data_IF_012647188405
#
_entry.id   IF_012647188405
#
_cell.length_a   1.000
_cell.length_b   1.000
_cell.length_c   1.000
_cell.angle_alpha   90.00
_cell.angle_beta   90.00
_cell.angle_gamma   90.00
#
_symmetry.space_group_name_H-M   'P 1'
#
loop_
_entity.id
_entity.type
_entity.pdbx_description
1 polymer ?
#
# COMPACT_ATOMS: atom_id res chain seq x y z
N UNK A 1 -14.80 12.80 -9.24
CA UNK A 1 -14.65 12.15 -10.16
C UNK A 1 -13.20 11.60 -10.53
N UNK A 2 -12.67 10.51 -10.07
CA UNK A 2 -11.13 9.64 -9.95
C UNK A 2 -11.71 9.26 -11.42
N UNK A 3 -10.73 8.89 -12.77
CA UNK A 3 -10.83 8.38 -13.23
C UNK A 3 -9.88 6.84 -12.63
N UNK A 4 -10.08 5.58 -12.60
CA UNK A 4 -8.99 4.51 -12.56
C UNK A 4 -8.60 4.33 -13.79
N UNK A 5 -7.62 4.22 -13.92
CA UNK A 5 -6.79 3.58 -14.95
C UNK A 5 -6.51 2.35 -15.09
N UNK A 6 -7.06 1.53 -15.91
CA UNK A 6 -6.64 0.58 -16.32
C UNK A 6 -5.51 -0.09 -16.69
N UNK A 7 -4.69 -0.54 -16.17
CA UNK A 7 -3.23 -1.19 -16.71
C UNK A 7 -3.47 -3.20 -16.69
N UNK A 8 -3.51 -4.01 -17.91
CA UNK A 8 -3.32 -5.33 -17.78
C UNK A 8 -2.00 -5.27 -18.38
N UNK A 9 -1.35 -6.36 -17.22
CA UNK A 9 0.11 -7.15 -17.70
C UNK A 9 -0.06 -8.48 -17.72
N UNK A 10 0.44 -8.91 -18.61
CA UNK A 10 0.88 -10.88 -18.91
C UNK A 10 1.88 -11.25 -18.22
N UNK A 11 2.17 -11.97 -17.45
CA UNK A 11 3.65 -12.31 -16.83
C UNK A 11 3.31 -14.02 -16.65
N UNK A 12 4.25 -15.03 -16.61
CA UNK A 12 4.97 -15.86 -16.49
C UNK A 12 6.07 -16.45 -15.68
N UNK A 13 6.26 -17.25 -14.97
CA UNK A 13 7.33 -17.05 -13.84
C UNK A 13 8.65 -16.79 -13.96
N UNK A 14 9.35 -16.08 -12.81
CA UNK A 14 10.71 -15.50 -13.00
C UNK A 14 10.86 -14.09 -12.15
N UNK A 15 10.95 -14.08 -11.17
CA UNK A 15 11.33 -12.82 -10.71
C UNK A 15 12.39 -11.64 -11.13
N UNK A 16 12.51 -10.71 -11.71
CA UNK A 16 13.71 -9.42 -12.14
C UNK A 16 14.74 -9.68 -11.21
N UNK A 17 15.67 -10.15 -11.93
CA UNK A 17 17.14 -9.53 -11.11
C UNK A 17 17.18 -8.19 -10.49
N UNK A 18 17.64 -8.09 -9.28
CA UNK A 18 17.97 -6.78 -9.08
C UNK A 18 19.58 -6.83 -9.03
N UNK A 19 19.92 -5.62 -9.27
CA UNK A 19 21.31 -5.48 -9.14
C UNK A 19 21.40 -4.24 -8.28
N UNK A 20 22.56 -4.43 -7.24
CA UNK A 20 22.73 -3.46 -5.88
C UNK A 20 23.94 -3.20 -6.58
N UNK A 21 24.69 -1.68 -7.04
CA UNK A 21 25.88 -1.30 -6.71
C UNK A 21 26.14 -0.49 -5.11
N UNK A 22 26.89 -0.85 -4.38
CA UNK A 22 26.88 -0.44 -2.98
C UNK A 22 28.23 1.14 -3.34
N UNK A 23 28.36 1.95 -2.50
CA UNK A 23 29.17 3.21 -2.71
C UNK A 23 30.27 2.53 -2.01
N UNK A 24 31.06 2.62 -2.17
CA UNK A 24 32.78 2.59 -1.66
C UNK A 24 33.19 3.46 -0.72
N UNK A 25 32.51 4.48 -0.68
CA UNK A 25 33.15 5.35 0.44
C UNK A 25 31.97 5.71 1.80
N UNK A 26 30.82 4.65 1.76
CA UNK A 26 30.01 4.86 2.95
C UNK A 26 30.01 3.97 3.86
N UNK A 27 30.69 4.92 4.86
CA UNK A 27 31.07 4.34 6.57
C UNK A 27 29.70 3.62 7.45
N UNK A 28 29.61 2.74 7.74
CA UNK A 28 28.54 2.11 8.33
C UNK A 28 28.32 2.38 9.65
N UNK A 29 29.41 2.99 10.13
CA UNK A 29 28.75 3.89 11.68
C UNK A 29 28.07 5.31 11.70
N UNK A 30 27.97 5.19 9.96
CA UNK A 30 27.66 6.81 10.03
C UNK A 30 26.08 6.94 9.16
N UNK A 31 25.43 5.07 9.36
CA UNK A 31 24.05 5.08 8.86
C UNK A 31 23.11 4.94 10.18
N UNK A 32 22.08 5.47 9.65
CA UNK A 32 20.82 5.81 10.52
C UNK A 32 20.63 3.93 11.32
N UNK A 33 20.33 4.11 12.22
CA UNK A 33 20.04 2.54 12.68
C UNK A 33 18.72 1.68 11.80
N UNK A 34 18.62 0.63 11.59
CA UNK A 34 17.64 0.22 11.40
C UNK A 34 16.17 0.14 11.21
N UNK A 35 15.28 1.71 10.79
CA UNK A 35 14.11 1.65 10.72
C UNK A 35 13.00 0.29 9.79
N UNK A 36 12.26 0.12 10.51
CA UNK A 36 11.33 -0.87 10.25
C UNK A 36 10.32 -0.06 8.79
N UNK A 37 10.44 1.11 8.62
CA UNK A 37 9.76 2.02 7.89
C UNK A 37 10.88 2.20 6.28
N UNK A 38 10.44 1.33 5.05
CA UNK A 38 11.14 1.65 3.82
C UNK A 38 10.29 2.72 2.78
N UNK A 39 11.14 3.49 2.01
CA UNK A 39 10.16 4.60 1.20
C UNK A 39 10.51 4.15 0.15
N UNK A 40 9.79 3.95 -1.48
CA UNK A 40 9.75 3.62 -2.68
C UNK A 40 9.29 5.28 -3.35
N UNK A 41 9.85 6.23 -3.49
CA UNK A 41 9.60 7.61 -4.33
C UNK A 41 10.27 7.35 -5.34
N UNK A 42 9.29 8.49 -6.69
CA UNK A 42 9.56 8.85 -7.70
C UNK A 42 10.12 10.25 -7.89
N UNK A 43 9.05 11.19 -7.08
CA UNK A 43 9.63 12.26 -6.57
C UNK A 43 10.77 12.92 -6.01
N UNK A 44 11.79 14.05 -6.57
CA UNK A 44 12.69 13.99 -6.16
C UNK A 44 12.77 14.30 -4.40
N UNK A 45 13.23 13.53 -3.85
CA UNK A 45 12.84 13.88 -2.16
C UNK A 45 14.07 15.48 -1.73
N UNK A 46 14.00 16.16 -1.00
CA UNK A 46 14.54 16.85 -0.48
C UNK A 46 15.59 16.02 0.50
N UNK A 47 16.70 15.75 0.38
CA UNK A 47 17.24 14.56 0.72
C UNK A 47 18.37 15.11 1.56
N UNK A 48 18.55 16.44 1.91
CA UNK A 48 19.38 17.02 3.39
C UNK A 48 20.65 15.93 3.25
N UNK A 49 20.54 15.61 4.88
CA UNK A 49 21.49 14.63 5.64
C UNK A 49 21.50 13.38 4.78
N UNK A 50 20.90 12.89 3.99
CA UNK A 50 20.97 11.80 3.64
C UNK A 50 22.21 11.30 2.73
N UNK A 51 22.78 9.44 3.35
CA UNK A 51 23.68 9.40 2.84
C UNK A 51 23.14 8.32 1.37
N UNK A 52 23.70 8.58 -0.06
CA UNK A 52 23.69 8.06 -0.69
C UNK A 52 24.54 6.70 -1.17
N UNK A 53 23.80 5.64 -0.41
CA UNK A 53 24.60 4.61 -0.20
C UNK A 53 25.15 3.44 -1.58
N UNK A 54 23.78 3.72 -2.11
CA UNK A 54 24.00 2.72 -3.91
C UNK A 54 23.29 3.20 -4.55
N UNK A 55 23.36 2.82 -5.70
CA UNK A 55 22.65 2.28 -6.60
C UNK A 55 21.86 1.07 -7.29
N UNK A 56 20.33 0.97 -7.71
CA UNK A 56 19.28 -0.32 -7.82
C UNK A 56 18.92 -0.07 -9.58
N UNK A 57 18.83 -1.55 -9.95
CA UNK A 57 18.53 -1.69 -11.33
C UNK A 57 17.96 -2.94 -11.65
N UNK A 58 16.85 -3.08 -12.00
CA UNK A 58 16.40 -4.13 -12.49
C UNK A 58 17.13 -4.94 -13.76
N UNK A 59 17.54 -5.84 -13.73
CA UNK A 59 18.32 -6.69 -14.96
C UNK A 59 16.96 -7.65 -15.38
N UNK A 60 16.76 -8.02 -17.01
CA UNK A 60 16.42 -8.38 -17.18
C UNK A 60 17.00 -9.95 -17.62
N UNK A 61 17.04 -11.36 -17.11
CA UNK A 61 17.70 -12.16 -17.46
C UNK A 61 16.40 -13.02 -18.37
N UNK A 62 16.29 -13.13 -19.49
CA UNK A 62 15.39 -14.57 -20.06
C UNK A 62 13.63 -14.09 -20.57
N UNK A 63 12.88 -14.52 -20.88
CA UNK A 63 11.41 -14.80 -21.86
C UNK A 63 10.73 -14.63 -20.76
N UNK A 64 10.92 -15.05 -19.44
CA UNK A 64 9.91 -15.59 -18.47
C UNK A 64 9.89 -14.54 -17.06
N UNK A 65 9.30 -14.15 -17.13
CA UNK A 65 9.16 -13.43 -15.46
C UNK A 65 7.64 -12.52 -14.67
N UNK A 66 7.63 -12.76 -13.57
CA UNK A 66 6.88 -12.26 -12.79
C UNK A 66 6.79 -10.98 -12.23
N UNK A 67 6.75 -9.87 -13.40
CA UNK A 67 7.12 -8.85 -13.57
C UNK A 67 6.19 -7.16 -13.07
N UNK A 68 5.37 -7.85 -12.32
CA UNK A 68 4.15 -6.99 -12.01
C UNK A 68 5.14 -5.58 -10.50
N UNK A 69 4.80 -4.42 -10.81
CA UNK A 69 5.96 -3.36 -10.18
C UNK A 69 5.77 -3.88 -8.55
N UNK A 70 4.87 -4.43 -8.07
CA UNK A 70 4.64 -5.12 -7.16
C UNK A 70 5.90 -5.45 -6.08
N UNK A 71 5.84 -6.66 -6.67
CA UNK A 71 7.19 -7.82 -6.88
C UNK A 71 8.61 -6.84 -7.23
N UNK A 72 8.35 -6.10 -8.13
CA UNK A 72 9.49 -5.54 -8.42
C UNK A 72 10.37 -4.39 -7.20
N UNK A 73 9.61 -3.79 -6.73
CA UNK A 73 9.47 -2.90 -5.42
C UNK A 73 9.60 -3.50 -4.27
N UNK A 74 9.07 -4.97 -4.07
CA UNK A 74 9.17 -5.59 -2.84
C UNK A 74 10.93 -6.31 -2.93
N UNK A 75 10.92 -6.84 -3.90
CA UNK A 75 12.47 -7.14 -4.47
C UNK A 75 13.58 -6.04 -4.23
N UNK A 76 13.34 -5.14 -4.80
CA UNK A 76 14.13 -3.82 -4.37
C UNK A 76 14.27 -3.47 -2.97
N UNK A 77 13.41 -3.40 -2.58
CA UNK A 77 13.36 -3.12 -1.30
C UNK A 77 14.08 -3.95 -0.56
N UNK A 78 14.25 -5.21 -0.50
CA UNK A 78 14.68 -6.48 0.19
C UNK A 78 16.31 -6.11 -0.09
N UNK A 79 16.78 -5.83 -1.23
CA UNK A 79 18.07 -5.81 -1.12
C UNK A 79 18.56 -4.48 -0.78
N UNK A 80 18.03 -3.10 -0.85
CA UNK A 80 18.25 -2.00 -0.67
C UNK A 80 18.62 -2.52 1.20
N UNK A 81 17.61 -3.37 1.48
CA UNK A 81 17.89 -3.43 3.43
C UNK A 81 19.27 -3.70 3.90
N UNK A 82 19.14 -4.72 3.27
CA UNK A 82 20.42 -5.41 3.09
C UNK A 82 22.14 -4.64 2.67
N UNK A 83 22.21 -3.81 2.25
CA UNK A 83 23.16 -2.34 2.59
C UNK A 83 22.99 -1.68 3.14
N UNK A 84 21.86 -2.04 4.10
CA UNK A 84 21.37 -0.60 4.60
C UNK A 84 20.87 0.57 4.22
N UNK A 85 19.90 0.55 3.45
CA UNK A 85 19.04 1.20 2.89
C UNK A 85 17.59 1.36 3.42
N UNK A 86 17.20 2.58 3.58
CA UNK A 86 15.51 2.61 3.75
C UNK A 86 14.64 3.69 2.91
N UNK A 87 14.98 4.22 2.02
CA UNK A 87 14.51 4.77 0.79
C UNK A 87 15.28 4.55 -0.52
N UNK A 88 14.30 4.56 -1.24
CA UNK A 88 14.73 4.51 -2.60
C UNK A 88 14.42 5.37 -3.76
N UNK A 89 15.04 6.46 -4.35
CA UNK A 89 14.53 7.08 -5.21
C UNK A 89 14.93 6.67 -6.69
N UNK A 90 13.20 6.17 -6.96
CA UNK A 90 13.22 6.07 -8.48
C UNK A 90 13.63 7.17 -9.69
N UNK A 91 14.54 6.90 -10.21
CA UNK A 91 15.25 7.40 -11.20
C UNK A 91 14.72 7.28 -12.90
N UNK A 92 14.74 6.44 -12.97
CA UNK A 92 13.63 5.73 -13.92
C UNK A 92 12.68 4.48 -13.62
N UNK A 93 11.21 4.70 -14.66
CA UNK A 93 10.68 3.86 -14.67
C UNK A 93 10.46 3.70 -16.23
N UNK A 94 10.68 1.85 -16.60
CA UNK A 94 10.32 2.01 -18.02
C UNK A 94 9.24 0.78 -17.96
N UNK A 95 8.06 1.00 -18.20
CA UNK A 95 6.81 -0.12 -18.44
C UNK A 95 7.20 -1.19 -19.25
N UNK A 96 6.34 -2.27 -19.11
CA UNK A 96 6.83 -3.39 -20.00
C UNK A 96 6.77 -3.27 -21.49
N UNK A 97 6.82 -3.79 -22.60
CA UNK A 97 6.78 -3.75 -23.50
C UNK A 97 6.74 -4.91 -24.17
N UNK A 98 5.55 -5.47 -24.57
CA UNK A 98 5.08 -6.92 -25.26
C UNK A 98 5.81 -7.20 -26.43
N UNK A 99 6.10 -6.39 -27.15
CA UNK A 99 7.56 -6.62 -28.21
C UNK A 99 8.88 -7.32 -27.76
N UNK A 100 9.32 -6.60 -26.77
CA UNK A 100 10.68 -7.01 -26.33
C UNK A 100 10.98 -6.98 -24.63
N UNK A 101 10.43 -7.14 -24.39
CA UNK A 101 10.81 -6.94 -22.57
C UNK A 101 9.39 -6.87 -21.48
N UNK A 102 8.84 -8.27 -21.20
CA UNK A 102 7.49 -7.85 -20.47
C UNK A 102 7.45 -7.16 -18.82
N UNK A 103 8.68 -6.65 -18.69
CA UNK A 103 8.70 -6.85 -17.21
C UNK A 103 9.49 -5.08 -16.75
N UNK A 104 8.45 -4.90 -15.80
CA UNK A 104 8.57 -3.10 -15.52
C UNK A 104 9.72 -3.12 -14.80
N UNK A 105 10.77 -1.78 -15.24
CA UNK A 105 12.26 -1.56 -15.24
C UNK A 105 12.56 -0.54 -14.30
N UNK A 106 12.94 -1.06 -12.71
CA UNK A 106 13.45 0.82 -12.23
C UNK A 106 14.98 0.97 -12.20
N UNK A 107 15.56 2.04 -12.33
CA UNK A 107 16.57 2.21 -11.81
C UNK A 107 16.38 3.84 -10.48
N UNK A 108 17.47 3.26 -9.74
CA UNK A 108 16.74 4.15 -8.74
C UNK A 108 18.54 4.70 -7.62
N UNK A 109 18.31 5.72 -6.86
CA UNK A 109 19.66 5.87 -5.97
C UNK A 109 18.87 4.95 -4.16
N UNK A 110 19.58 4.40 -3.89
CA UNK A 110 19.53 4.04 -2.39
C UNK A 110 19.83 4.81 -1.41
N UNK A 111 18.79 5.17 -0.42
CA UNK A 111 19.80 6.30 0.42
C UNK A 111 19.47 5.28 1.77
N UNK A 112 20.01 5.94 2.82
CA UNK A 112 20.01 6.33 4.27
C UNK A 112 19.69 7.43 4.70
N UNK A 113 18.69 7.65 5.48
CA UNK A 113 17.78 9.04 5.56
C UNK A 113 17.44 8.48 7.31
N UNK A 114 17.80 9.66 8.05
CA UNK A 114 17.80 9.72 9.65
C UNK A 114 15.80 9.38 9.94
N UNK A 115 15.15 9.86 8.49
CA UNK A 115 13.70 9.95 9.01
C UNK A 115 13.03 9.81 8.01
N UNK A 116 12.98 8.22 7.58
CA UNK A 116 12.33 7.93 6.68
C UNK A 116 10.91 8.50 6.25
N UNK A 117 10.41 8.37 7.47
CA UNK A 117 8.82 8.36 7.70
C UNK A 117 8.37 9.93 7.20
N UNK A 118 9.09 10.78 7.26
CA UNK A 118 9.04 12.44 6.65
C UNK A 118 8.01 12.20 5.27
N UNK A 119 9.11 11.13 4.64
CA UNK A 119 8.62 10.64 3.22
C UNK A 119 7.58 10.00 2.50
N UNK A 120 6.85 9.33 4.13
CA UNK A 120 5.70 8.49 3.66
C UNK A 120 4.82 9.15 2.72
N UNK A 121 4.23 8.43 1.76
CA UNK A 121 3.18 9.57 0.91
C UNK A 121 1.90 8.70 1.83
N UNK A 122 2.00 7.05 1.59
CA UNK A 122 1.00 6.47 2.09
C UNK A 122 1.80 5.31 3.11
N UNK A 123 0.20 5.01 4.04
CA UNK A 123 0.66 4.22 5.14
C UNK A 123 -0.01 2.81 4.84
N UNK A 124 0.58 1.52 4.10
CA UNK A 124 -0.44 0.01 4.13
C UNK A 124 -0.63 0.07 5.39
N UNK A 125 -1.79 -0.67 5.91
CA UNK A 125 -2.62 -1.15 6.70
C UNK A 125 -1.51 -2.16 7.33
N UNK A 126 -1.43 -1.80 8.69
CA UNK A 126 -0.71 -3.03 9.37
C UNK A 126 -0.67 -2.97 10.83
N UNK A 127 -1.27 -4.22 11.58
CA UNK A 127 -1.93 -4.40 13.16
C UNK A 127 -0.55 -3.49 13.95
N UNK A 128 0.75 -3.54 13.58
CA UNK A 128 1.67 -3.71 14.80
C UNK A 128 1.92 -1.88 13.94
N UNK A 129 1.15 -0.68 12.50
CA UNK A 129 1.87 0.01 12.76
C UNK A 129 0.62 0.84 13.09
N UNK A 130 0.55 1.43 14.10
CA UNK A 130 -0.44 2.52 14.05
C UNK A 130 -0.35 4.12 14.08
N UNK A 131 -1.06 4.89 13.78
CA UNK A 131 -0.72 6.12 13.35
C UNK A 131 -0.71 6.93 14.26
N UNK A 132 0.15 7.80 14.02
CA UNK A 132 0.95 8.82 14.75
C UNK A 132 0.56 10.30 14.07
N UNK A 133 0.42 11.47 15.30
CA UNK A 133 0.66 12.61 14.59
C UNK A 133 1.34 13.53 13.20
N UNK A 134 2.47 12.90 13.65
CA UNK A 134 3.40 13.11 12.16
C UNK A 134 2.93 12.42 10.79
N UNK A 135 1.72 11.69 11.04
CA UNK A 135 1.92 10.69 9.78
C UNK A 135 0.35 11.51 8.91
N UNK A 136 -0.14 12.81 9.82
CA UNK A 136 -0.43 13.47 9.41
C UNK A 136 -0.35 14.99 8.32
N UNK A 137 0.40 14.65 6.90
CA UNK A 137 0.87 15.51 6.43
C UNK A 137 -0.25 16.88 5.96
N UNK A 138 -1.57 16.48 5.37
CA UNK A 138 -2.19 17.32 4.53
C UNK A 138 -2.26 18.41 5.40
N UNK A 139 -2.55 20.28 4.75
CA UNK A 139 -3.13 21.17 5.25
C UNK A 139 -3.67 21.54 5.98
N UNK A 140 -3.28 22.11 6.91
CA UNK A 140 -4.93 21.96 8.05
C UNK A 140 -5.68 23.39 7.62
N UNK A 141 -5.03 24.12 6.88
CA UNK A 141 -5.26 25.87 6.32
C UNK A 141 -7.23 25.78 5.91
N UNK A 142 -7.61 26.38 6.27
CA UNK A 142 -9.59 26.43 5.99
C UNK A 142 -10.35 25.00 6.34
N UNK A 143 -9.23 24.05 7.18
CA UNK A 143 -10.46 22.63 7.62
C UNK A 143 -11.44 23.39 8.72
N UNK A 144 -12.51 22.34 8.58
CA UNK A 144 -13.33 22.68 9.83
C UNK A 144 -13.22 22.14 10.74
N UNK A 145 -12.56 20.26 10.98
CA UNK A 145 -12.35 19.64 11.92
C UNK A 145 -11.37 19.65 12.48
N UNK A 146 -11.01 19.45 13.72
CA UNK A 146 -9.52 18.97 14.44
C UNK A 146 -8.42 18.39 13.90
N UNK A 147 -9.32 17.19 13.06
CA UNK A 147 -8.24 16.13 12.23
C UNK A 147 -9.49 15.68 11.39
N UNK A 148 -8.69 14.96 10.29
CA UNK A 148 -9.55 14.21 8.89
C UNK A 148 -8.66 13.11 8.74
N UNK A 149 -9.02 11.78 8.41
CA UNK A 149 -8.71 10.33 7.76
C UNK A 149 -8.88 10.22 7.01
N UNK A 150 -7.64 10.28 5.66
CA UNK A 150 -8.05 9.75 4.10
C UNK A 150 -7.61 8.23 4.16
N UNK A 151 -8.70 7.11 4.27
CA UNK A 151 -8.16 6.07 3.66
C UNK A 151 -8.94 5.60 2.63
N UNK A 152 -8.69 4.30 2.36
CA UNK A 152 -8.97 3.44 1.02
C UNK A 152 -8.55 2.09 0.84
N UNK A 153 -9.04 1.71 0.01
CA UNK A 153 -8.81 0.01 -0.24
C UNK A 153 -8.80 0.06 -1.49
N UNK A 154 -7.62 -0.44 -2.31
CA UNK A 154 -7.37 -0.92 -3.54
C UNK A 154 -7.06 -2.22 -4.23
N UNK A 155 -7.13 -2.55 -5.64
CA UNK A 155 -6.86 -3.83 -5.74
C UNK A 155 -6.11 -3.84 -6.94
N UNK A 156 -5.12 -4.80 -7.37
CA UNK A 156 -4.12 -5.21 -7.95
C UNK A 156 -4.71 -6.64 -8.57
N UNK A 157 -4.54 -6.84 -9.86
CA UNK A 157 -3.99 -7.84 -10.53
C UNK A 157 -2.96 -8.30 -11.39
N UNK A 158 -2.84 -9.84 -11.10
CA UNK A 158 -1.53 -10.25 -12.16
C UNK A 158 -2.09 -11.75 -12.97
N UNK A 159 -1.36 -12.07 -13.28
CA UNK A 159 -1.66 -13.41 -14.15
C UNK A 159 -0.45 -14.36 -14.09
N UNK A 160 -0.54 -15.22 -13.74
CA UNK A 160 0.47 -16.92 -14.06
C UNK A 160 0.35 -17.03 -15.08
N UNK A 161 0.44 -17.04 -15.88
CA UNK A 161 -0.28 -17.57 -17.19
C UNK A 161 0.65 -19.40 -17.29
N UNK A 162 1.57 -19.65 -16.77
CA UNK A 162 2.02 -21.01 -16.52
C UNK A 162 1.22 -22.24 -15.36
N UNK A 163 0.56 -21.58 -14.54
CA UNK A 163 0.20 -22.11 -13.72
C UNK A 163 -1.77 -21.97 -13.75
N UNK A 164 -1.89 -21.09 -15.05
CA UNK A 164 -3.74 -21.21 -15.33
C UNK A 164 -4.18 -20.25 -14.14
N UNK A 165 -3.23 -19.25 -13.54
CA UNK A 165 -4.06 -18.77 -12.30
C UNK A 165 -3.91 -17.23 -12.98
N UNK A 166 -5.16 -16.20 -12.17
CA UNK A 166 -4.94 -14.70 -12.19
C UNK A 166 -4.81 -14.46 -10.58
N UNK A 167 -4.28 -14.29 -10.29
CA UNK A 167 -4.33 -13.73 -8.61
C UNK A 167 -4.36 -12.12 -8.42
N UNK A 168 -5.46 -12.16 -7.83
CA UNK A 168 -6.02 -10.69 -6.91
C UNK A 168 -5.76 -10.35 -5.35
N UNK A 169 -4.72 -9.17 -5.65
CA UNK A 169 -4.06 -8.75 -4.06
C UNK A 169 -4.81 -7.75 -3.70
N UNK A 170 -5.28 -7.25 -2.49
CA UNK A 170 -5.74 -6.17 -2.22
C UNK A 170 -5.15 -5.51 -0.65
N UNK A 171 -4.95 -4.30 -1.20
CA UNK A 171 -3.95 -3.63 0.01
C UNK A 171 -5.09 -2.45 0.36
N UNK A 172 -4.63 -1.52 1.59
CA UNK A 172 -5.96 -0.60 2.61
C UNK A 172 -4.64 0.78 2.97
N UNK A 173 -4.86 1.73 2.49
CA UNK A 173 -3.82 2.75 2.33
C UNK A 173 -4.46 3.72 3.50
N UNK A 174 -3.51 4.55 3.91
CA UNK A 174 -3.98 5.72 4.59
C UNK A 174 -2.64 6.81 3.93
N UNK A 175 -4.13 8.04 3.49
CA UNK A 175 -3.30 9.31 2.37
C UNK A 175 -3.03 9.84 3.36
N UNK A 176 -1.68 9.99 3.55
CA UNK A 176 -0.71 11.05 4.47
C UNK A 176 -1.36 12.62 3.93
N UNK A 177 -1.03 12.58 2.81
CA UNK A 177 -1.20 14.20 2.09
C UNK A 177 -2.50 14.64 2.40
N UNK A 178 -3.22 13.61 2.19
CA UNK A 178 -4.66 14.01 1.94
C UNK A 178 -5.47 13.96 3.53
N UNK A 179 -5.12 13.70 4.29
CA UNK A 179 -4.90 13.16 6.09
C UNK A 179 -4.37 14.64 6.66
N UNK A 180 -5.10 15.28 7.43
CA UNK A 180 -4.74 16.54 8.49
C UNK A 180 -4.82 16.10 9.91
N UNK A 181 -4.00 17.09 10.19
CA UNK A 181 -4.36 16.49 11.97
C UNK A 181 -4.17 17.78 12.66
N UNK A 182 -4.63 18.79 13.39
CA UNK A 182 -4.94 19.90 13.85
C UNK A 182 -3.80 19.75 15.55
N UNK A 183 -3.26 20.40 16.17
CA UNK A 183 -2.81 20.72 17.24
C UNK A 183 -4.15 20.94 18.39
N UNK A 184 -4.55 19.89 19.19
CA UNK A 184 -5.66 19.95 20.69
C UNK A 184 -5.33 19.17 21.55
N UNK A 185 -5.66 19.64 22.62
CA UNK A 185 -5.52 19.04 23.91
C UNK A 185 -6.10 17.62 23.94
N UNK A 186 -6.46 16.62 23.20
CA UNK A 186 -7.19 15.48 23.68
C UNK A 186 -6.38 14.34 22.41
N UNK A 187 -5.21 14.81 22.14
CA UNK A 187 -4.47 14.10 21.20
C UNK A 187 -5.00 12.34 21.19
N UNK A 188 -4.55 12.16 22.06
CA UNK A 188 -4.92 10.41 22.03
C UNK A 188 -6.49 9.94 21.86
N UNK A 189 -7.13 10.45 22.52
CA UNK A 189 -8.96 10.02 22.02
C UNK A 189 -8.68 10.44 20.37
N UNK A 190 -8.16 11.49 19.88
CA UNK A 190 -8.83 12.19 18.24
C UNK A 190 -7.97 11.23 17.71
N UNK A 191 -6.79 10.99 18.14
CA UNK A 191 -5.75 9.91 17.36
C UNK A 191 -6.23 8.56 17.40
N UNK A 192 -6.91 8.37 18.28
CA UNK A 192 -7.87 6.45 17.85
C UNK A 192 -8.78 6.81 17.30
N UNK A 193 -9.67 8.00 17.21
CA UNK A 193 -10.74 8.62 16.54
C UNK A 193 -10.44 8.13 15.17
N UNK A 194 -9.45 8.67 14.59
CA UNK A 194 -8.83 8.84 13.22
C UNK A 194 -8.32 7.45 12.96
N UNK A 195 -7.48 6.78 14.12
CA UNK A 195 -7.09 5.12 13.92
C UNK A 195 -8.07 4.56 13.33
N UNK A 196 -9.30 4.76 13.84
CA UNK A 196 -10.35 3.53 13.52
C UNK A 196 -11.00 3.64 12.02
N UNK A 197 -11.09 4.78 11.54
CA UNK A 197 -11.32 4.64 10.24
C UNK A 197 -10.35 3.78 9.18
N UNK A 198 -9.00 4.08 9.52
CA UNK A 198 -8.50 3.15 8.88
C UNK A 198 -8.41 1.57 9.10
N UNK A 199 -8.82 1.25 10.31
CA UNK A 199 -9.12 -0.40 10.89
C UNK A 199 -10.47 -0.39 9.93
N UNK A 200 -11.37 0.45 9.74
CA UNK A 200 -12.71 0.26 9.57
C UNK A 200 -12.83 0.01 8.21
N UNK A 201 -11.66 0.49 7.31
CA UNK A 201 -11.11 0.40 6.37
C UNK A 201 -10.63 -0.83 5.67
N UNK A 202 -10.07 -1.54 6.29
CA UNK A 202 -9.50 -2.61 6.33
C UNK A 202 -10.25 -3.84 6.65
N UNK A 203 -11.39 -3.73 7.77
CA UNK A 203 -12.29 -4.59 7.48
C UNK A 203 -13.31 -4.43 6.39
N UNK A 204 -13.20 -3.47 5.33
CA UNK A 204 -14.02 -3.49 4.28
C UNK A 204 -13.24 -3.71 2.96
N UNK A 205 -11.60 -3.68 3.27
CA UNK A 205 -10.99 -4.69 2.52
C UNK A 205 -11.27 -6.02 2.41
N UNK A 206 -10.98 -6.69 3.80
CA UNK A 206 -11.58 -7.76 3.67
C UNK A 206 -13.13 -8.20 3.25
N UNK A 207 -13.45 -7.65 3.60
CA UNK A 207 -14.99 -7.97 3.25
C UNK A 207 -15.18 -7.83 1.45
N UNK A 208 -14.59 -6.90 0.87
CA UNK A 208 -13.95 -7.04 -0.36
C UNK A 208 -13.74 -8.41 -1.19
N UNK A 209 -12.54 -9.14 -0.18
CA UNK A 209 -11.85 -10.38 -0.74
C UNK A 209 -13.26 -11.19 -0.80
N UNK A 210 -13.59 -11.58 0.69
CA UNK A 210 -14.79 -12.61 0.81
C UNK A 210 -15.92 -12.27 -0.32
N UNK A 211 -16.61 -11.61 -0.62
CA UNK A 211 -17.33 -11.37 -1.55
C UNK A 211 -16.51 -11.98 -3.03
N UNK A 212 -14.95 -11.22 -3.19
CA UNK A 212 -14.64 -11.80 -4.90
C UNK A 212 -14.38 -13.32 -4.47
N UNK A 213 -14.20 -14.28 -3.28
CA UNK A 213 -14.16 -15.27 -3.26
C UNK A 213 -15.62 -15.94 -3.43
N UNK A 214 -16.66 -15.23 -3.15
CA UNK A 214 -18.15 -16.17 -2.90
C UNK A 214 -18.21 -16.17 -4.51
N UNK A 215 -18.25 -14.33 -5.30
CA UNK A 215 -18.86 -14.44 -6.33
C UNK A 215 -17.79 -14.86 -7.65
N UNK A 216 -16.66 -15.13 -7.76
CA UNK A 216 -15.65 -14.66 -8.62
C UNK A 216 -15.46 -16.24 -8.73
N UNK A 217 -15.15 -17.21 -10.05
CA UNK A 217 -15.33 -18.48 -10.50
C UNK A 217 -13.52 -18.15 -10.93
N UNK A 218 -13.68 -17.76 -12.16
CA UNK A 218 -12.88 -17.47 -13.02
C UNK A 218 -12.50 -16.27 -13.78
N UNK A 219 -11.07 -15.28 -14.37
CA UNK A 219 -10.85 -14.72 -14.91
C UNK A 219 -12.06 -13.60 -15.51
N UNK A 220 -12.97 -14.71 -15.87
CA UNK A 220 -13.86 -13.74 -16.82
C UNK A 220 -15.10 -12.93 -15.72
N UNK A 221 -15.53 -13.62 -14.93
CA UNK A 221 -16.49 -13.58 -13.93
C UNK A 221 -15.59 -12.12 -13.08
N UNK A 222 -14.14 -12.04 -12.87
CA UNK A 222 -13.42 -11.16 -12.31
C UNK A 222 -13.63 -9.84 -12.89
N UNK A 223 -13.39 -9.76 -14.53
CA UNK A 223 -13.13 -8.78 -15.50
C UNK A 223 -14.96 -8.30 -15.25
N UNK A 224 -16.12 -9.00 -15.08
CA UNK A 224 -17.35 -8.76 -14.90
C UNK A 224 -17.97 -8.36 -13.98
N UNK A 225 -17.43 -8.97 -12.92
CA UNK A 225 -17.89 -8.37 -11.50
C UNK A 225 -16.98 -7.50 -10.38
N UNK A 226 -15.92 -7.29 -10.15
CA UNK A 226 -15.08 -7.01 -9.95
C UNK A 226 -15.39 -5.83 -9.17
N UNK A 227 -15.38 -4.89 -10.26
CA UNK A 227 -16.16 -3.29 -10.12
C UNK A 227 -17.15 -2.90 -9.69
N UNK A 228 -18.25 -3.67 -10.15
CA UNK A 228 -19.60 -3.51 -9.62
C UNK A 228 -19.32 -4.24 -8.17
N UNK A 229 -18.64 -5.32 -7.64
CA UNK A 229 -18.25 -5.55 -5.95
C UNK A 229 -17.40 -4.31 -5.21
N UNK A 230 -16.31 -4.01 -5.92
CA UNK A 230 -15.67 -2.94 -5.43
C UNK A 230 -16.69 -1.52 -4.92
N UNK A 231 -17.14 -1.44 -6.01
CA UNK A 231 -18.23 -0.33 -5.58
C UNK A 231 -19.16 -0.41 -4.46
N UNK A 232 -19.61 -1.21 -4.39
CA UNK A 232 -20.72 -1.69 -3.71
C UNK A 232 -20.76 -1.48 -2.32
N UNK A 233 -18.98 -2.46 -2.04
CA UNK A 233 -18.13 -2.46 -0.59
C UNK A 233 -17.95 -1.05 -0.24
N UNK A 234 -17.57 -0.61 -1.39
CA UNK A 234 -17.11 1.10 -0.78
C UNK A 234 -18.41 2.06 -0.27
N UNK A 235 -19.30 2.44 -0.79
CA UNK A 235 -20.51 2.47 -0.88
C UNK A 235 -21.03 2.48 0.76
N UNK A 236 -21.06 0.78 0.61
CA UNK A 236 -21.17 0.13 2.49
C UNK A 236 -19.90 0.79 3.44
N UNK A 237 -18.86 0.68 3.21
CA UNK A 237 -17.75 1.08 3.78
C UNK A 237 -17.88 3.08 4.11
N UNK A 238 -18.68 3.93 3.16
CA UNK A 238 -18.38 5.01 3.28
C UNK A 238 -19.92 5.35 4.09
N UNK A 239 -20.77 4.55 4.00
CA UNK A 239 -22.05 4.86 4.62
C UNK A 239 -21.56 4.09 6.13
N UNK A 240 -21.08 3.22 6.21
CA UNK A 240 -20.33 3.03 7.89
C UNK A 240 -19.28 3.95 8.53
N UNK A 241 -18.53 4.39 8.22
CA UNK A 241 -17.69 5.52 8.33
C UNK A 241 -18.73 6.86 9.01
N UNK A 242 -19.73 7.36 8.17
CA UNK A 242 -20.60 8.49 8.48
C UNK A 242 -21.27 7.93 9.54
N UNK A 243 -21.95 6.98 10.06
CA UNK A 243 -22.45 5.98 10.76
C UNK A 243 -21.82 6.40 12.21
N UNK A 244 -20.35 5.98 12.10
CA UNK A 244 -19.11 5.39 13.13
C UNK A 244 -18.79 7.48 13.89
N UNK A 245 -19.05 8.18 12.53
CA UNK A 245 -18.76 9.43 13.03
C UNK A 245 -19.88 10.18 13.62
N UNK A 246 -21.25 9.68 13.49
CA UNK A 246 -22.61 10.54 13.65
C UNK A 246 -22.15 10.02 15.05
N UNK A 247 -22.04 9.15 15.47
CA UNK A 247 -22.29 8.25 16.62
C UNK A 247 -21.47 8.38 17.54
N UNK A 248 -20.16 8.73 17.17
CA UNK A 248 -18.96 9.39 18.47
C UNK A 248 -19.70 10.76 18.89
N UNK A 249 -19.64 11.48 17.50
CA UNK A 249 -19.57 12.34 17.78
C UNK A 249 -21.21 13.37 18.68
N UNK A 250 -21.98 12.59 18.49
CA UNK A 250 -23.33 12.60 19.27
C UNK A 250 -23.17 12.12 20.72
N UNK A 251 -22.24 10.98 20.65
CA UNK A 251 -21.58 10.23 22.11
C UNK A 251 -20.18 9.59 21.98
N UNK A 252 -19.27 10.16 22.81
CA UNK A 252 -18.26 9.69 22.66
C UNK A 252 -17.97 8.64 23.42
N UNK A 253 -18.52 8.25 24.19
CA UNK A 253 -18.49 6.85 25.04
C UNK A 253 -18.93 5.61 24.18
N UNK A 254 -19.36 5.97 22.65
CA UNK A 254 -19.63 5.23 21.95
C UNK A 254 -18.48 4.67 21.04
N UNK A 255 -17.20 5.36 20.92
CA UNK A 255 -15.96 5.12 20.69
C UNK A 255 -15.63 3.18 21.03
N UNK A 256 -15.57 2.75 22.36
CA UNK A 256 -15.49 1.53 22.66
C UNK A 256 -16.09 0.23 22.05
N UNK A 257 -17.51 1.19 21.99
CA UNK A 257 -18.44 0.11 20.76
C UNK A 257 -17.91 -0.07 19.64
N UNK A 258 -17.48 1.06 18.98
CA UNK A 258 -16.89 1.11 17.90
C UNK A 258 -15.36 0.15 17.52
N UNK A 259 -14.74 0.54 18.60
CA UNK A 259 -13.31 -0.14 18.67
C UNK A 259 -13.57 -1.91 18.52
N UNK A 260 -14.74 -2.19 19.71
CA UNK A 260 -15.04 -3.89 19.72
C UNK A 260 -15.63 -4.37 18.97
N UNK A 261 -16.45 -3.46 17.75
CA UNK A 261 -16.91 -3.99 16.64
C UNK A 261 -16.08 -4.47 15.36
N UNK A 262 -15.34 -3.10 15.55
CA UNK A 262 -14.03 -3.05 14.40
C UNK A 262 -13.27 -4.40 14.28
N UNK A 263 -12.67 -4.39 15.68
CA UNK A 263 -11.73 -5.53 16.34
C UNK A 263 -12.57 -6.99 15.86
N UNK A 264 -13.62 -7.23 16.05
CA UNK A 264 -14.35 -8.38 16.43
C UNK A 264 -14.61 -8.33 14.80
N UNK A 265 -15.09 -7.83 13.99
CA UNK A 265 -14.70 -8.12 13.10
C UNK A 265 -13.98 -8.25 11.87
N UNK A 266 -12.94 -7.85 12.01
CA UNK A 266 -11.10 -7.95 11.68
C UNK A 266 -11.01 -9.64 11.76
N UNK A 267 -11.01 -10.23 13.18
CA UNK A 267 -11.11 -11.41 13.34
C UNK A 267 -12.05 -12.14 13.35
N UNK A 268 -13.15 -11.74 12.61
CA UNK A 268 -14.20 -12.90 12.27
C UNK A 268 -13.84 -13.36 10.41
N UNK A 269 -12.87 -12.24 10.20
CA UNK A 269 -12.31 -12.23 8.56
C UNK A 269 -11.35 -12.40 8.68
N UNK A 270 -10.04 -12.88 9.40
CA UNK A 270 -9.03 -13.05 9.82
C UNK A 270 -8.26 -14.40 8.65
N UNK A 271 -9.47 -15.27 8.25
CA UNK A 271 -9.19 -15.98 6.68
C UNK A 271 -8.67 -14.95 5.43
N UNK A 272 -9.37 -13.75 5.39
CA UNK A 272 -8.98 -13.28 4.66
C UNK A 272 -7.61 -12.27 5.12
N UNK A 273 -6.88 -12.02 6.03
CA UNK A 273 -6.01 -11.12 6.58
C UNK A 273 -4.66 -11.18 5.51
N UNK A 274 -4.64 -12.36 4.73
CA UNK A 274 -3.50 -11.85 3.30
C UNK A 274 -4.32 -11.29 1.94
N UNK A 275 -5.12 -10.99 2.44
CA UNK A 275 -6.29 -10.17 1.48
C UNK A 275 -5.51 -10.83 -0.40
N UNK A 276 -5.74 -11.66 -0.61
CA UNK A 276 -4.72 -12.44 -1.86
C UNK A 276 -6.21 -13.49 -2.08
N UNK A 277 -6.75 -13.41 -3.38
CA UNK A 277 -7.13 -14.35 -3.95
C UNK A 277 -6.81 -15.01 -5.25
N UNK A 278 -6.89 -16.43 -5.71
CA UNK A 278 -6.27 -17.03 -7.21
C UNK A 278 -7.29 -17.33 -7.61
N UNK A 279 -7.44 -17.17 -8.98
CA UNK A 279 -8.38 -17.88 -9.94
C UNK A 279 -7.62 -18.17 -11.16
N UNK A 280 -9.08 -19.70 -11.78
CA UNK A 280 -8.98 -19.97 -13.25
C UNK A 280 -8.50 -18.67 -14.03
N UNK A 281 -7.50 -18.72 -14.40
CA UNK A 281 -7.35 -17.43 -15.91
C UNK A 281 -7.79 -18.03 -17.27
N UNK A 282 -8.08 -19.28 -17.51
CA UNK A 282 -8.49 -19.98 -18.67
C UNK A 282 -9.80 -20.78 -18.05
N UNK A 283 -10.76 -21.24 -18.86
CA UNK A 283 -11.86 -22.24 -19.06
C UNK A 283 -11.16 -23.20 -19.56
N UNK A 284 -11.09 -24.14 -18.81
CA UNK A 284 -11.06 -25.36 -19.43
C UNK A 284 -11.63 -25.63 -20.83
#
# INVERSE_FOLDING_TARGET
MMALWFVISLTSCGTSRIIVKKNSNTLTDRLPQPNSIFIITKEDPDLGDSFLIGTIATKHNGFSGDCNLRQVKRAAEKEAKEIGGNLIFITKHKLPNTLLNPCHRIRGNIYSVPNPEAFEKEILWNPNRKLKVRDFKGSTLDKPYVAATNTYFGYSTSVKSEENLVIVEVDTYFDCELSYYKNNKNQSLVLNHEQLHFDITELYARKFIQRLHQEIKNFEDLIKNVERIGNEVNKELLLKQEAYDKAVYSDLSQQSYWDKWTETGLRELDIYNSKTISRPYRKD
#
